data_IF_440080914286
#
_entry.id   IF_440080914286
#
_cell.length_a   1.000
_cell.length_b   1.000
_cell.length_c   1.000
_cell.angle_alpha   90.00
_cell.angle_beta   90.00
_cell.angle_gamma   90.00
#
_symmetry.space_group_name_H-M   'P 1'
#
loop_
_entity.id
_entity.type
_entity.pdbx_description
1 polymer ?
#
# COMPACT_ATOMS: atom_id res chain seq x y z
N UNK A 1 -9.54 -30.38 -39.99
CA UNK A 1 -9.83 -28.56 -39.62
C UNK A 1 -9.84 -29.07 -38.11
N UNK A 2 -8.55 -28.40 -37.20
CA UNK A 2 -8.02 -27.45 -37.37
C UNK A 2 -8.65 -26.21 -37.03
N UNK A 3 -8.07 -25.37 -35.29
CA UNK A 3 -7.63 -23.79 -35.22
C UNK A 3 -8.21 -24.10 -33.27
N UNK A 4 -8.15 -23.37 -33.05
CA UNK A 4 -6.54 -22.86 -32.27
C UNK A 4 -6.83 -23.50 -30.23
N UNK A 5 -6.08 -23.75 -29.78
CA UNK A 5 -4.21 -22.90 -29.43
C UNK A 5 -4.34 -21.86 -28.90
N UNK A 6 -4.85 -22.11 -27.13
CA UNK A 6 -5.06 -21.41 -26.06
C UNK A 6 -3.51 -21.23 -25.72
N UNK A 7 -2.59 -20.22 -26.67
CA UNK A 7 -1.06 -20.21 -25.90
C UNK A 7 -1.21 -19.28 -24.82
N UNK A 8 -1.07 -19.46 -23.63
CA UNK A 8 -0.82 -19.15 -22.44
C UNK A 8 0.80 -18.76 -22.25
N UNK A 9 1.19 -17.96 -22.92
CA UNK A 9 3.09 -17.21 -22.83
C UNK A 9 3.12 -16.64 -22.53
N UNK A 10 2.94 -17.03 -21.05
CA UNK A 10 3.53 -16.17 -19.82
C UNK A 10 4.26 -16.61 -18.74
N UNK A 11 5.27 -17.53 -19.01
CA UNK A 11 6.20 -17.58 -18.02
C UNK A 11 6.55 -16.82 -17.41
N UNK A 12 6.05 -16.72 -16.38
CA UNK A 12 6.42 -15.71 -15.37
C UNK A 12 7.61 -16.96 -14.06
N UNK A 13 8.87 -16.44 -14.92
CA UNK A 13 10.10 -17.52 -14.02
C UNK A 13 9.99 -17.48 -12.62
N UNK A 14 9.19 -19.05 -12.37
CA UNK A 14 9.06 -19.40 -11.28
C UNK A 14 9.89 -19.49 -10.39
N UNK A 15 10.02 -18.68 -9.12
CA UNK A 15 11.56 -18.66 -8.00
C UNK A 15 12.14 -20.19 -8.43
N UNK A 16 13.71 -20.50 -8.13
CA UNK A 16 13.96 -21.22 -7.95
C UNK A 16 13.99 -21.73 -6.09
N UNK A 17 13.49 -22.94 -6.33
CA UNK A 17 13.54 -23.83 -5.19
C UNK A 17 14.88 -23.36 -4.02
N UNK A 18 14.24 -22.53 -2.91
CA UNK A 18 15.45 -22.26 -1.96
C UNK A 18 15.72 -20.87 -1.61
N UNK A 19 15.41 -19.56 -2.81
CA UNK A 19 15.53 -18.61 -3.20
C UNK A 19 14.41 -17.79 -2.31
N UNK A 20 14.33 -17.06 -1.43
CA UNK A 20 13.39 -16.05 -0.61
C UNK A 20 13.19 -14.72 -1.71
N UNK A 21 12.02 -14.68 -2.61
CA UNK A 21 11.98 -13.08 -3.07
C UNK A 21 11.70 -12.40 -2.02
N UNK A 22 12.19 -11.15 -2.34
CA UNK A 22 11.81 -9.77 -1.33
C UNK A 22 11.09 -9.13 -1.82
N UNK A 23 10.10 -8.41 -1.96
CA UNK A 23 9.23 -7.51 -2.46
C UNK A 23 9.64 -5.91 -2.02
N UNK A 24 9.67 -4.70 -2.51
CA UNK A 24 10.13 -3.18 -1.76
C UNK A 24 9.07 -3.04 -2.12
N UNK A 25 8.42 -2.36 -1.24
CA UNK A 25 7.61 -0.85 -1.66
C UNK A 25 7.94 0.30 -0.85
N UNK A 26 7.74 1.22 -1.72
CA UNK A 26 8.36 2.52 -2.14
C UNK A 26 7.69 3.18 -2.52
N UNK A 27 7.72 4.66 -1.87
CA UNK A 27 6.58 5.92 -2.39
C UNK A 27 7.16 6.31 -4.07
N UNK A 28 5.91 6.65 -4.27
CA UNK A 28 5.89 7.18 -6.24
C UNK A 28 6.79 8.08 -5.94
N UNK A 29 7.70 8.11 -7.42
CA UNK A 29 7.81 9.32 -7.78
C UNK A 29 7.18 10.61 -7.70
N UNK A 30 6.61 11.19 -7.11
CA UNK A 30 5.55 12.17 -7.01
C UNK A 30 6.41 13.42 -6.13
N UNK A 31 6.60 14.45 -7.00
CA UNK A 31 7.50 15.76 -6.53
C UNK A 31 6.69 16.22 -5.31
N UNK A 32 7.44 15.99 -4.10
CA UNK A 32 6.87 17.52 -3.16
C UNK A 32 7.40 19.00 -3.95
N UNK A 33 6.83 18.98 -4.17
CA UNK A 33 6.85 20.81 -4.52
C UNK A 33 6.92 21.69 -3.32
N UNK A 34 7.86 21.71 -2.18
CA UNK A 34 8.06 22.53 -1.23
C UNK A 34 7.96 23.96 -1.76
N UNK A 35 6.43 24.72 -1.30
CA UNK A 35 5.63 25.81 -1.63
C UNK A 35 6.78 27.10 -1.06
N UNK A 36 7.75 27.44 -1.78
CA UNK A 36 8.70 28.90 -1.82
C UNK A 36 8.28 29.51 -2.83
N UNK A 37 7.99 30.83 -2.66
CA UNK A 37 7.55 31.62 -3.76
C UNK A 37 8.70 32.02 -4.76
N UNK A 38 8.32 32.02 -6.15
CA UNK A 38 8.44 33.42 -7.15
C UNK A 38 9.97 33.92 -7.29
N UNK A 39 10.80 32.59 -7.76
CA UNK A 39 12.23 33.05 -8.49
C UNK A 39 12.59 31.90 -9.58
N UNK A 40 12.44 32.30 -10.60
CA UNK A 40 13.06 31.29 -12.01
C UNK A 40 14.53 30.88 -11.67
N UNK A 41 14.33 29.69 -11.82
CA UNK A 41 15.36 28.34 -11.73
C UNK A 41 14.93 26.94 -11.38
N UNK A 42 14.12 26.69 -12.80
CA UNK A 42 13.88 25.03 -12.63
C UNK A 42 15.00 24.34 -11.91
N UNK A 43 15.42 23.97 -10.74
CA UNK A 43 16.57 23.19 -10.52
C UNK A 43 14.92 21.38 -10.46
N UNK A 44 15.75 20.39 -11.76
CA UNK A 44 15.26 19.36 -11.30
C UNK A 44 15.92 18.49 -9.56
N UNK A 45 14.19 18.71 -9.30
CA UNK A 45 14.68 17.71 -7.52
C UNK A 45 15.00 16.27 -7.79
N UNK A 46 15.68 16.11 -7.23
CA UNK A 46 16.00 14.78 -7.23
C UNK A 46 14.66 14.33 -6.52
N UNK A 47 14.41 13.01 -7.09
CA UNK A 47 13.26 12.00 -6.75
C UNK A 47 13.45 11.40 -5.69
N UNK A 48 13.39 11.93 -4.43
CA UNK A 48 13.65 11.13 -3.45
C UNK A 48 12.39 9.77 -3.39
N UNK A 49 12.72 8.58 -3.85
CA UNK A 49 12.20 7.60 -3.14
C UNK A 49 12.31 6.76 -1.83
N UNK A 50 11.21 7.06 -0.98
CA UNK A 50 11.63 6.02 0.47
C UNK A 50 11.08 4.76 0.81
N UNK A 51 11.78 3.86 1.24
CA UNK A 51 11.62 2.28 1.54
C UNK A 51 10.18 2.46 2.51
N UNK A 52 9.65 1.83 2.04
CA UNK A 52 8.11 1.65 3.22
C UNK A 52 8.58 0.32 3.82
N UNK A 53 8.73 -0.22 3.05
CA UNK A 53 8.52 -1.85 3.54
C UNK A 53 9.05 -3.22 2.43
N UNK A 54 9.75 -3.77 3.36
CA UNK A 54 10.34 -5.21 2.58
C UNK A 54 10.05 -6.76 3.10
N UNK A 55 8.59 -6.83 2.39
CA UNK A 55 8.21 -8.50 3.06
C UNK A 55 9.25 -9.61 2.13
N UNK A 56 8.95 -10.91 2.51
CA UNK A 56 8.85 -11.65 1.60
C UNK A 56 7.44 -12.04 0.46
N UNK A 57 8.14 -12.64 -0.99
CA UNK A 57 7.13 -12.43 -2.06
C UNK A 57 5.62 -12.60 -1.77
N UNK A 58 5.69 -13.85 -0.80
CA UNK A 58 4.20 -14.29 -0.37
C UNK A 58 3.40 -13.23 0.77
N UNK A 59 4.26 -12.70 1.23
CA UNK A 59 3.05 -11.45 2.18
C UNK A 59 3.09 -10.52 1.42
N UNK A 60 3.87 -10.11 0.40
CA UNK A 60 3.59 -8.91 -0.59
C UNK A 60 2.31 -9.64 -1.38
N UNK A 61 2.06 -10.55 -1.57
CA UNK A 61 1.08 -11.13 -3.01
C UNK A 61 -0.34 -11.19 -2.10
N UNK A 62 -0.10 -11.38 -0.45
CA UNK A 62 -1.21 -11.61 0.32
C UNK A 62 -1.89 -10.42 0.34
N UNK A 63 -0.87 -9.23 0.56
CA UNK A 63 -1.34 -7.70 0.96
C UNK A 63 -1.95 -7.12 -0.23
N UNK A 64 -1.17 -7.76 -1.25
CA UNK A 64 -1.57 -7.02 -2.56
C UNK A 64 -3.23 -7.66 -2.80
N UNK A 65 -3.50 -8.79 -2.68
CA UNK A 65 -5.06 -9.37 -3.07
C UNK A 65 -5.47 -8.93 -2.22
N UNK A 66 -5.11 -8.49 -0.79
CA UNK A 66 -6.15 -7.75 -0.27
C UNK A 66 -6.70 -6.48 -0.31
N UNK A 67 -5.78 -5.75 -0.31
CA UNK A 67 -5.73 -4.44 -0.98
C UNK A 67 -6.72 -4.35 -2.46
N UNK A 68 -6.39 -4.99 -3.61
CA UNK A 68 -7.46 -5.29 -4.61
C UNK A 68 -8.62 -5.42 -4.51
N UNK A 69 -8.70 -6.62 -3.29
CA UNK A 69 -10.26 -6.71 -3.28
C UNK A 69 -11.49 -5.75 -2.18
N UNK A 70 -10.06 -5.43 -1.10
CA UNK A 70 -10.77 -4.07 -0.17
C UNK A 70 -10.82 -2.75 -0.98
N UNK A 71 -9.92 -2.25 -2.21
CA UNK A 71 -10.18 -1.55 -3.30
C UNK A 71 -11.49 -1.66 -3.82
N UNK A 72 -11.46 -2.75 -4.89
CA UNK A 72 -12.85 -3.12 -5.33
C UNK A 72 -14.40 -2.88 -4.16
N UNK A 73 -14.30 -3.52 -3.34
CA UNK A 73 -15.44 -3.09 -2.30
C UNK A 73 -15.67 -1.74 -1.89
N UNK A 74 -14.85 -0.57 -1.50
CA UNK A 74 -14.80 0.64 -1.14
C UNK A 74 -15.09 0.87 -2.10
N UNK A 75 -14.86 1.09 -3.84
CA UNK A 75 -14.46 1.82 -5.03
C UNK A 75 -14.17 3.16 -4.77
N UNK A 76 -12.74 2.51 -4.20
CA UNK A 76 -11.64 3.62 -4.67
C UNK A 76 -10.65 2.36 -4.61
N UNK A 77 -9.87 3.24 -5.30
CA UNK A 77 -8.33 2.69 -6.05
C UNK A 77 -7.07 2.62 -4.65
N UNK A 78 -6.40 1.70 -4.34
CA UNK A 78 -5.78 1.41 -3.14
C UNK A 78 -4.45 2.57 -3.27
N UNK A 79 -4.02 2.69 -3.92
CA UNK A 79 -2.64 3.89 -4.05
C UNK A 79 -1.08 2.95 -4.25
N UNK A 80 -1.66 1.15 -4.05
CA UNK A 80 -0.86 0.45 -4.15
C UNK A 80 -0.13 0.20 -5.85
N UNK A 81 0.77 -0.47 -6.41
CA UNK A 81 1.02 -0.60 -8.06
C UNK A 81 1.45 -1.76 -7.90
N UNK A 82 1.45 -2.29 -9.54
CA UNK A 82 2.17 -3.68 -9.56
C UNK A 82 3.11 -4.15 -9.37
N UNK A 83 3.39 -5.28 -8.76
CA UNK A 83 5.31 -6.11 -8.29
C UNK A 83 5.81 -6.00 -9.58
N UNK A 84 6.66 -4.89 -9.95
CA UNK A 84 7.54 -4.99 -11.26
C UNK A 84 9.30 -5.12 -10.82
N UNK A 85 9.76 -5.96 -11.61
CA UNK A 85 11.17 -6.47 -10.93
C UNK A 85 11.25 -6.10 -9.46
N UNK A 86 10.07 -6.65 -8.74
CA UNK A 86 10.69 -7.35 -7.09
C UNK A 86 10.61 -5.78 -6.83
N UNK A 87 9.94 -4.45 -7.09
CA UNK A 87 9.58 -3.69 -6.40
C UNK A 87 8.23 -2.93 -6.61
N UNK A 88 7.55 -2.49 -5.72
CA UNK A 88 6.10 -2.00 -5.80
C UNK A 88 6.12 -0.43 -5.68
N UNK A 89 5.10 0.50 -6.03
CA UNK A 89 5.15 1.79 -6.13
C UNK A 89 3.93 2.18 -5.65
N UNK A 90 4.11 2.88 -4.51
CA UNK A 90 2.83 3.50 -3.89
C UNK A 90 2.52 4.95 -3.71
N UNK A 91 1.73 5.13 -4.72
CA UNK A 91 1.24 6.79 -4.33
C UNK A 91 0.69 7.05 -2.58
N UNK A 92 1.37 8.06 -2.13
CA UNK A 92 0.99 7.95 -0.46
C UNK A 92 -0.37 8.69 -0.79
N UNK A 93 -0.25 10.08 -1.65
CA UNK A 93 -2.08 10.92 -1.97
C UNK A 93 -3.54 9.67 -1.99
N UNK A 94 -3.30 8.56 -2.92
CA UNK A 94 -4.33 8.00 -3.39
C UNK A 94 -4.41 6.62 -2.30
N UNK A 95 -3.19 6.13 -1.03
CA UNK A 95 -2.83 5.35 -0.30
C UNK A 95 -3.65 5.95 0.48
N UNK A 96 -3.28 7.58 1.37
CA UNK A 96 -4.36 8.35 2.17
C UNK A 96 -5.95 8.27 2.10
N UNK A 97 -6.16 8.59 1.07
CA UNK A 97 -7.85 8.34 0.18
C UNK A 97 -8.59 6.75 0.39
N UNK A 98 -7.57 5.65 0.41
CA UNK A 98 -7.89 4.57 0.44
C UNK A 98 -7.50 3.99 2.16
N UNK A 99 -7.19 4.44 2.79
CA UNK A 99 -7.16 4.30 4.49
C UNK A 99 -8.17 5.16 4.69
N UNK A 100 -8.06 6.57 4.70
CA UNK A 100 -9.32 6.92 4.98
C UNK A 100 -11.09 6.42 5.01
N UNK A 101 -11.24 6.14 3.46
CA UNK A 101 -12.10 4.71 3.33
C UNK A 101 -12.51 3.60 4.06
N UNK A 102 -11.54 3.08 4.42
CA UNK A 102 -11.15 1.77 5.16
C UNK A 102 -11.57 2.16 6.46
N UNK A 103 -11.07 3.05 6.81
CA UNK A 103 -11.85 3.38 8.52
C UNK A 103 -12.77 3.59 8.81
N UNK A 104 -13.62 4.56 7.87
CA UNK A 104 -15.22 4.32 7.45
C UNK A 104 -15.89 3.12 7.10
N UNK A 105 -14.99 2.35 6.65
CA UNK A 105 -16.32 1.49 6.23
C UNK A 105 -15.97 0.45 7.43
N UNK A 106 -14.78 0.28 8.33
CA UNK A 106 -14.93 -0.52 9.49
C UNK A 106 -15.71 0.18 10.71
N UNK A 107 -15.80 1.52 10.40
CA UNK A 107 -16.68 1.60 11.77
C UNK A 107 -17.86 1.79 10.99
N UNK A 108 -18.50 2.28 10.40
CA UNK A 108 -20.11 2.00 9.64
C UNK A 108 -20.45 0.55 9.67
N UNK A 109 -19.52 -0.74 9.14
CA UNK A 109 -20.03 -2.22 9.24
C UNK A 109 -20.23 -3.11 10.71
N UNK A 110 -21.42 -2.80 10.79
CA UNK A 110 -21.40 -3.93 11.83
C UNK A 110 -21.35 -5.41 11.88
N UNK A 111 -20.60 -5.80 10.78
CA UNK A 111 -20.65 -7.21 10.66
C UNK A 111 -19.37 -7.44 10.57
N UNK A 112 -19.33 -8.65 12.43
CA UNK A 112 -18.05 -8.50 13.18
C UNK A 112 -16.84 -9.19 12.10
N UNK A 113 -17.48 -10.09 11.26
CA UNK A 113 -16.71 -10.91 10.68
C UNK A 113 -15.61 -10.21 9.49
N UNK A 114 -16.44 -9.26 9.03
CA UNK A 114 -15.84 -8.27 7.71
C UNK A 114 -14.31 -7.50 8.99
N UNK A 115 -14.99 -6.69 9.97
CA UNK A 115 -14.10 -6.26 10.79
C UNK A 115 -12.66 -6.79 11.18
N UNK A 116 -13.35 -8.10 12.03
CA UNK A 116 -11.97 -8.83 12.34
C UNK A 116 -10.88 -9.45 10.76
N UNK A 117 -11.49 -9.32 9.57
CA UNK A 117 -10.69 -10.13 8.44
C UNK A 117 -10.02 -9.20 7.62
N UNK A 118 -10.69 -7.16 8.06
CA UNK A 118 -9.88 -6.21 7.47
C UNK A 118 -9.10 -5.33 8.72
N UNK A 119 -8.95 -5.79 10.42
CA UNK A 119 -8.40 -4.48 11.14
C UNK A 119 -6.83 -5.10 11.20
N UNK A 120 -6.62 -6.07 10.09
CA UNK A 120 -4.49 -6.20 10.39
C UNK A 120 -4.24 -6.10 8.82
N UNK A 121 -4.88 -5.41 7.92
CA UNK A 121 -4.69 -5.14 6.29
C UNK A 121 -4.94 -3.30 6.89
N UNK A 122 -5.90 -2.73 7.18
CA UNK A 122 -5.92 -1.33 7.83
C UNK A 122 -4.69 -0.90 8.60
N UNK A 123 -4.45 -2.06 9.98
CA UNK A 123 -3.67 -1.43 10.54
C UNK A 123 -1.91 -1.36 9.53
N UNK A 124 -1.97 -2.49 8.43
CA UNK A 124 -0.69 -2.76 7.93
C UNK A 124 -0.60 -1.37 7.04
N UNK A 125 -1.39 -1.41 6.33
CA UNK A 125 -1.60 -0.17 5.49
C UNK A 125 -1.24 1.03 6.19
N UNK A 126 -2.01 1.12 7.14
CA UNK A 126 -1.71 3.15 7.91
C UNK A 126 -0.01 2.85 8.41
N UNK A 127 0.86 1.37 8.44
CA UNK A 127 2.46 1.48 8.40
C UNK A 127 3.01 1.98 6.86
N UNK A 128 2.41 1.41 6.21
CA UNK A 128 2.47 2.35 4.87
C UNK A 128 2.73 3.88 4.62
N UNK A 129 1.09 4.20 5.12
CA UNK A 129 1.13 5.48 5.09
C UNK A 129 2.15 6.48 5.99
N UNK A 130 1.95 6.18 6.72
CA UNK A 130 3.15 6.59 8.45
C UNK A 130 4.52 7.07 7.07
N UNK A 131 4.62 5.68 6.97
CA UNK A 131 6.24 5.46 6.37
C UNK A 131 6.45 6.53 5.47
N UNK A 132 5.93 7.11 4.33
CA UNK A 132 5.45 7.57 3.12
C UNK A 132 5.22 9.26 3.91
N UNK A 133 5.45 9.25 5.04
CA UNK A 133 4.89 10.77 5.76
C UNK A 133 3.65 11.24 5.98
N UNK A 134 2.81 10.31 6.35
CA UNK A 134 1.02 10.93 6.06
C UNK A 134 0.61 10.24 7.30
N UNK A 135 0.45 11.18 8.63
CA UNK A 135 -0.31 10.35 9.50
C UNK A 135 -1.48 9.50 9.20
N UNK A 136 -2.15 8.75 10.63
CA UNK A 136 -3.35 8.47 10.10
C UNK A 136 -4.64 9.45 9.99
N UNK A 137 -5.58 9.10 8.52
CA UNK A 137 -6.37 10.19 8.56
C UNK A 137 -7.34 10.61 9.51
N UNK A 138 -7.46 11.85 9.37
CA UNK A 138 -8.22 12.86 10.86
C UNK A 138 -10.11 13.02 10.36
N UNK A 139 -10.13 11.97 9.49
CA UNK A 139 -11.51 11.59 8.89
C UNK A 139 -12.23 10.79 10.21
N UNK A 140 -11.43 10.08 11.22
CA UNK A 140 -11.45 9.25 12.32
C UNK A 140 -12.07 10.04 13.16
N UNK A 141 -12.93 9.72 14.35
CA UNK A 141 -12.86 10.52 16.04
C UNK A 141 -11.82 10.12 16.23
N UNK A 142 -11.38 11.34 17.57
CA UNK A 142 -9.93 11.55 17.77
C UNK A 142 -9.10 10.13 18.86
N UNK A 143 -10.37 9.71 19.66
CA UNK A 143 -10.51 8.13 20.51
C UNK A 143 -9.70 6.85 19.49
N UNK A 144 -10.73 6.96 18.51
CA UNK A 144 -10.36 5.56 17.55
C UNK A 144 -9.29 6.14 16.72
N UNK A 145 -8.80 7.16 16.23
CA UNK A 145 -7.74 7.50 15.52
C UNK A 145 -6.32 7.12 16.13
N UNK A 146 -6.02 7.30 17.65
CA UNK A 146 -5.38 6.93 18.69
C UNK A 146 -5.34 5.68 18.90
N UNK A 147 -6.49 4.89 18.96
CA UNK A 147 -6.65 3.02 19.04
C UNK A 147 -5.55 2.50 17.71
N UNK A 148 -6.01 3.26 16.15
CA UNK A 148 -5.40 3.14 14.84
C UNK A 148 -4.01 3.59 14.87
N UNK A 149 -3.69 4.44 15.13
CA UNK A 149 -2.03 4.90 15.85
C UNK A 149 -1.81 3.84 16.17
N UNK A 150 -1.71 2.98 17.79
CA UNK A 150 -1.20 2.20 18.48
C UNK A 150 -1.34 0.73 17.91
N UNK A 151 -2.32 0.40 17.03
CA UNK A 151 -2.32 -0.66 16.09
C UNK A 151 -1.18 -0.59 15.20
N UNK A 152 -1.09 0.20 14.30
CA UNK A 152 -0.16 0.63 13.35
C UNK A 152 1.20 0.57 13.66
N UNK A 153 1.45 1.45 15.28
CA UNK A 153 2.63 1.22 15.69
C UNK A 153 2.99 -0.13 16.25
N UNK A 154 2.38 -1.02 16.88
CA UNK A 154 2.52 -2.71 16.92
C UNK A 154 3.11 -3.13 15.36
N UNK A 155 2.47 -3.19 14.24
CA UNK A 155 2.64 -3.74 13.17
C UNK A 155 4.23 -3.00 12.72
N UNK A 156 4.21 -1.39 12.68
CA UNK A 156 5.36 -1.21 12.21
C UNK A 156 6.56 -1.64 13.43
N UNK A 157 6.45 -2.03 14.18
CA UNK A 157 7.27 -3.18 15.13
C UNK A 157 7.98 -4.36 14.09
N UNK A 158 7.08 -5.24 13.40
CA UNK A 158 7.17 -6.00 12.56
C UNK A 158 7.69 -6.29 11.27
N UNK A 159 7.22 -5.01 10.60
CA UNK A 159 7.11 -4.77 9.33
C UNK A 159 8.98 -4.39 9.34
N UNK A 160 9.33 -5.05 8.44
CA UNK A 160 10.62 -4.78 7.70
C UNK A 160 10.85 -3.82 6.99
N UNK A 161 11.97 -2.80 6.44
CA UNK A 161 12.24 -1.53 5.99
C UNK A 161 12.98 -2.35 4.68
#
# INVERSE_FOLDING_TARGET
MSADGISVSGRSSAPRPGTTSYVRFRTGSSHYAAGAGAGAGASAGVAVTVGLWRPDGRVAGLFLGHAELFADLLGVPSGIGDVINDECSVDDSVLEAFCAASLAEYGATDQGIQRTLTVGFIATALVLLDRAGRPVPTTVATEQRAAWAALRDQHAAVMPR
#
